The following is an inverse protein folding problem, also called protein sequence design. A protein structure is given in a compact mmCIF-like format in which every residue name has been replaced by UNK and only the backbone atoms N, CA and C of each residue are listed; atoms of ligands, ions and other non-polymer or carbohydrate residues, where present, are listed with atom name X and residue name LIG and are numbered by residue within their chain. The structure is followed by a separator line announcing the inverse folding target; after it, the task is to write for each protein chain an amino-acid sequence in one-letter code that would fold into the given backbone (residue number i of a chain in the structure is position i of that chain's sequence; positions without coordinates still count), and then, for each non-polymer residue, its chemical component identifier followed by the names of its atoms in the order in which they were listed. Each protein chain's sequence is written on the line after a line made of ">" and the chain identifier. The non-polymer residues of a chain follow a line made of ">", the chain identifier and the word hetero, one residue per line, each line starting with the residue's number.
data_IF_262362714959
#
_entry.id   IF_262362714959
#
_cell.length_a   1.000
_cell.length_b   1.000
_cell.length_c   1.000
_cell.angle_alpha   90.00
_cell.angle_beta   90.00
_cell.angle_gamma   90.00
#
_symmetry.space_group_name_H-M   'P 1'
#
loop_
_entity.id
_entity.type
_entity.pdbx_description
1 polymer ?
#
# COMPACT_ATOMS: atom_id res chain seq x y z
N UNK A 1 19.95 -39.26 -9.95
CA UNK A 1 18.97 -39.02 -9.08
C UNK A 1 18.08 -37.95 -9.29
N UNK A 2 17.03 -37.48 -9.27
CA UNK A 2 16.28 -36.22 -9.00
C UNK A 2 16.63 -35.52 -8.27
N UNK A 3 16.86 -34.50 -8.02
CA UNK A 3 17.21 -33.56 -6.62
C UNK A 3 15.72 -33.28 -6.11
N UNK A 4 15.73 -33.40 -4.71
CA UNK A 4 14.53 -33.08 -4.07
C UNK A 4 14.05 -31.68 -4.32
N UNK A 5 12.95 -31.33 -4.25
CA UNK A 5 12.82 -29.87 -4.41
C UNK A 5 13.05 -28.81 -3.37
N UNK A 6 13.97 -28.07 -3.18
CA UNK A 6 14.30 -27.14 -2.12
C UNK A 6 13.08 -26.48 -2.11
N UNK A 7 12.81 -27.01 -0.96
CA UNK A 7 11.63 -25.91 -0.62
C UNK A 7 12.42 -24.76 0.73
N UNK A 8 11.93 -23.60 -0.08
CA UNK A 8 12.60 -22.08 0.50
C UNK A 8 11.48 -21.92 1.60
N UNK A 9 11.84 -22.13 2.68
CA UNK A 9 10.62 -21.66 3.76
C UNK A 9 11.17 -20.10 4.14
N UNK A 10 10.49 -19.22 4.20
CA UNK A 10 10.58 -17.81 4.61
C UNK A 10 11.03 -17.95 6.12
N UNK A 11 11.42 -16.89 6.42
CA UNK A 11 11.84 -16.75 8.01
C UNK A 11 10.96 -15.71 8.49
N UNK A 12 10.29 -15.89 9.89
CA UNK A 12 9.33 -14.93 10.18
C UNK A 12 9.58 -13.35 9.83
N UNK A 13 10.49 -13.20 9.88
CA UNK A 13 11.17 -11.58 9.56
C UNK A 13 10.31 -11.11 8.01
N UNK A 14 11.11 -12.29 6.90
CA UNK A 14 10.70 -12.08 5.60
C UNK A 14 9.36 -12.34 5.48
N UNK A 15 8.67 -13.02 6.30
CA UNK A 15 6.60 -13.09 6.31
C UNK A 15 6.60 -11.67 6.40
N UNK A 16 6.92 -11.44 7.47
CA UNK A 16 6.20 -9.72 7.76
C UNK A 16 6.69 -8.56 6.61
N UNK A 17 7.94 -8.82 6.48
CA UNK A 17 8.51 -8.02 5.43
C UNK A 17 7.71 -7.92 4.09
N UNK A 18 7.19 -8.83 3.69
CA UNK A 18 6.01 -9.46 2.33
C UNK A 18 4.85 -8.94 2.71
N UNK A 19 4.48 -9.11 3.55
CA UNK A 19 2.93 -8.75 4.25
C UNK A 19 2.86 -7.29 4.22
N UNK A 20 3.69 -6.51 4.64
CA UNK A 20 4.11 -5.15 4.93
C UNK A 20 3.87 -4.90 2.72
N UNK A 21 4.56 -5.30 2.46
CA UNK A 21 4.93 -4.97 0.74
C UNK A 21 3.35 -5.17 0.13
N UNK A 22 2.72 -5.96 0.26
CA UNK A 22 1.39 -6.51 -0.20
C UNK A 22 0.38 -5.19 0.35
N UNK A 23 0.40 -4.64 1.75
CA UNK A 23 -0.28 -3.60 2.47
C UNK A 23 -0.11 -2.54 2.11
N UNK A 24 1.08 -1.75 1.54
CA UNK A 24 1.29 -1.18 0.60
C UNK A 24 0.56 -0.88 -0.30
N UNK A 25 0.91 -2.07 -1.56
CA UNK A 25 0.55 -2.19 -2.56
C UNK A 25 -1.44 -2.24 -2.75
N UNK A 26 -2.37 -2.96 -1.39
CA UNK A 26 -3.22 -2.50 -2.03
C UNK A 26 -4.00 -1.46 -0.97
N UNK A 27 -3.03 -0.74 -0.68
CA UNK A 27 -3.33 0.93 -0.47
C UNK A 27 -3.21 1.66 -1.33
N UNK A 28 -2.07 1.16 -2.24
CA UNK A 28 -1.80 2.21 -3.59
C UNK A 28 -3.13 1.74 -4.31
N UNK A 29 -4.33 0.95 -4.36
CA UNK A 29 -4.79 0.20 -5.27
C UNK A 29 -6.08 0.87 -4.64
N UNK A 30 -6.01 0.63 -3.65
CA UNK A 30 -7.42 1.53 -3.12
C UNK A 30 -7.71 2.74 -3.09
N UNK A 31 -6.00 3.48 -2.98
CA UNK A 31 -6.64 4.86 -3.60
C UNK A 31 -6.50 5.38 -5.33
N UNK A 32 -6.04 3.98 -5.99
CA UNK A 32 -6.31 4.52 -7.12
C UNK A 32 -8.03 4.55 -7.42
N UNK A 33 -8.54 3.35 -7.05
CA UNK A 33 -10.16 3.15 -6.87
C UNK A 33 -10.65 4.01 -6.63
N UNK A 34 -10.27 4.82 -5.14
CA UNK A 34 -11.19 5.90 -4.70
C UNK A 34 -11.41 6.77 -5.82
N UNK A 35 -10.07 7.17 -6.15
CA UNK A 35 -10.21 8.34 -7.13
C UNK A 35 -11.19 7.72 -8.35
N UNK A 36 -11.19 6.88 -9.30
CA UNK A 36 -11.98 6.34 -10.09
C UNK A 36 -13.25 6.59 -9.26
N UNK A 37 -13.49 5.84 -8.88
CA UNK A 37 -14.99 5.76 -8.48
C UNK A 37 -15.65 7.58 -7.52
N UNK A 38 -14.74 8.06 -7.70
CA UNK A 38 -15.64 9.39 -6.89
C UNK A 38 -15.71 9.96 -8.22
N UNK A 39 -15.07 10.30 -9.76
CA UNK A 39 -14.97 10.31 -10.93
C UNK A 39 -16.24 10.02 -11.62
N UNK A 40 -16.52 8.59 -11.54
CA UNK A 40 -18.06 7.74 -11.89
C UNK A 40 -19.07 8.19 -11.42
N UNK A 41 -19.09 8.42 -9.74
CA UNK A 41 -20.24 9.00 -9.18
C UNK A 41 -20.56 10.67 -9.20
N UNK A 42 -19.91 11.40 -9.90
CA UNK A 42 -19.73 12.96 -10.52
C UNK A 42 -20.15 12.34 -11.34
N UNK A 43 -19.88 12.11 -12.13
CA UNK A 43 -20.48 11.79 -13.65
C UNK A 43 -22.33 11.42 -13.53
N UNK A 44 -22.45 10.58 -12.67
CA UNK A 44 -23.75 9.91 -12.45
C UNK A 44 -24.76 10.87 -11.39
N UNK A 45 -24.33 12.19 -11.02
CA UNK A 45 -24.93 12.82 -10.19
C UNK A 45 -24.93 14.08 -11.21
N UNK A 46 -24.18 14.19 -11.92
CA UNK A 46 -24.22 14.96 -13.16
C UNK A 46 -25.33 14.71 -14.14
N UNK A 47 -25.22 13.25 -14.40
CA UNK A 47 -26.74 12.59 -15.34
C UNK A 47 -27.52 13.07 -14.51
N UNK A 48 -28.14 12.73 -13.58
CA UNK A 48 -29.41 12.57 -12.63
C UNK A 48 -29.57 14.31 -12.43
N UNK A 49 -28.47 15.46 -12.50
CA UNK A 49 -29.35 16.87 -12.58
C UNK A 49 -29.34 16.85 -13.62
N UNK A 50 -29.11 16.47 -15.33
CA UNK A 50 -29.22 17.00 -16.39
C UNK A 50 -31.06 16.28 -16.79
N UNK A 51 -30.91 15.02 -16.32
CA UNK A 51 -31.77 14.35 -16.54
C UNK A 51 -33.42 15.34 -15.90
N UNK A 52 -33.13 15.63 -14.76
CA UNK A 52 -34.05 16.62 -14.45
C UNK A 52 -34.39 17.89 -14.71
N UNK A 53 -33.37 18.17 -15.82
CA UNK A 53 -34.30 19.84 -16.55
C UNK A 53 -34.57 19.37 -18.07
N UNK A 54 -33.41 18.28 -18.65
CA UNK A 54 -33.53 18.08 -19.71
C UNK A 54 -33.94 16.64 -20.57
N UNK A 55 -34.44 16.63 -19.07
CA UNK A 55 -35.44 14.77 -19.58
C UNK A 55 -34.25 13.95 -19.91
N UNK A 56 -34.53 12.76 -20.07
CA UNK A 56 -33.66 11.09 -20.76
C UNK A 56 -33.39 11.41 -21.96
N UNK A 57 -32.26 12.23 -21.74
CA UNK A 57 -31.13 12.02 -23.10
C UNK A 57 -30.22 11.00 -23.41
N UNK A 58 -30.25 10.43 -24.98
CA UNK A 58 -29.38 9.39 -25.02
C UNK A 58 -27.94 9.09 -24.21
N UNK A 59 -27.66 10.11 -23.89
CA UNK A 59 -26.29 10.53 -22.96
C UNK A 59 -26.24 11.01 -21.61
N UNK A 60 -27.57 10.82 -21.15
CA UNK A 60 -28.17 10.59 -19.72
C UNK A 60 -28.32 9.41 -19.43
N UNK A 61 -28.95 8.21 -20.61
CA UNK A 61 -29.10 6.94 -20.44
C UNK A 61 -28.05 6.02 -20.32
N UNK A 62 -27.15 6.74 -21.30
CA UNK A 62 -25.73 6.17 -21.03
C UNK A 62 -24.59 6.69 -19.73
N UNK A 63 -24.78 7.50 -19.09
CA UNK A 63 -23.68 7.27 -18.18
C UNK A 63 -24.60 6.72 -16.91
N UNK A 64 -25.79 6.75 -16.89
CA UNK A 64 -26.67 5.70 -15.60
C UNK A 64 -26.37 3.88 -15.89
N UNK A 65 -26.08 3.79 -17.48
CA UNK A 65 -25.26 2.34 -16.89
C UNK A 65 -24.55 1.82 -16.49
N UNK A 66 -23.41 3.19 -16.50
CA UNK A 66 -22.47 3.00 -15.73
C UNK A 66 -22.37 2.95 -14.21
N UNK A 67 -23.62 3.22 -13.31
CA UNK A 67 -23.85 2.44 -12.29
C UNK A 67 -23.47 1.18 -11.58
N UNK A 68 -23.31 0.47 -12.90
CA UNK A 68 -23.37 -1.05 -12.78
C UNK A 68 -21.79 -1.03 -12.57
N UNK A 69 -20.89 -0.39 -13.20
CA UNK A 69 -19.28 0.05 -12.87
C UNK A 69 -18.98 0.52 -11.71
N UNK A 70 -19.76 1.24 -11.08
CA UNK A 70 -19.88 1.93 -9.70
C UNK A 70 -19.54 0.68 -8.44
N UNK A 71 -20.80 0.36 -8.85
CA UNK A 71 -21.06 -1.19 -7.63
C UNK A 71 -20.03 -1.95 -7.82
N UNK A 72 -19.43 -2.35 -8.94
CA UNK A 72 -18.26 -3.62 -8.60
C UNK A 72 -16.72 -2.96 -8.45
N UNK A 73 -16.84 -1.49 -8.65
CA UNK A 73 -15.45 -0.47 -7.93
C UNK A 73 -16.15 -0.84 -6.11
N UNK A 74 -17.16 -0.43 -5.90
CA UNK A 74 -17.45 -0.33 -4.42
C UNK A 74 -17.18 -1.71 -3.57
N UNK A 75 -17.84 -2.96 -4.63
CA UNK A 75 -17.24 -3.88 -4.25
C UNK A 75 -16.49 -4.57 -4.16
N UNK A 76 -15.46 -3.95 -4.93
CA UNK A 76 -13.87 -4.02 -4.43
C UNK A 76 -13.41 -3.30 -3.39
N UNK A 77 -12.87 -2.46 -3.22
CA UNK A 77 -13.15 -0.97 -2.31
C UNK A 77 -13.22 -1.92 -1.28
N UNK A 78 -14.52 -2.45 -0.86
CA UNK A 78 -14.66 -3.24 0.74
C UNK A 78 -14.28 -4.13 1.08
N UNK A 79 -13.73 -4.78 -0.16
CA UNK A 79 -12.74 -6.41 0.10
C UNK A 79 -11.32 -6.08 0.16
N UNK A 80 -10.46 -4.82 -0.58
CA UNK A 80 -9.51 -3.86 0.06
C UNK A 80 -9.72 -4.03 1.15
N UNK A 81 -10.47 -3.20 1.51
CA UNK A 81 -10.36 -2.65 2.94
C UNK A 81 -9.94 -3.68 4.18
N UNK A 82 -11.27 -4.68 3.74
CA UNK A 82 -11.44 -5.75 4.77
C UNK A 82 -9.68 -6.92 4.38
N UNK A 83 -9.17 -6.71 3.39
CA UNK A 83 -7.84 -6.80 3.36
C UNK A 83 -7.03 -6.81 3.76
N UNK A 84 -6.56 -5.03 4.44
CA UNK A 84 -5.51 -4.41 4.83
C UNK A 84 -6.23 -4.57 6.19
N UNK A 85 -7.46 -4.47 6.62
CA UNK A 85 -8.14 -4.63 8.03
C UNK A 85 -7.30 -5.53 8.68
N UNK A 86 -7.26 -7.00 7.86
CA UNK A 86 -6.68 -8.00 8.54
C UNK A 86 -5.49 -7.96 8.46
N UNK A 87 -4.74 -7.37 7.43
CA UNK A 87 -3.11 -7.66 7.02
C UNK A 87 -2.62 -6.36 8.80
N UNK A 88 -3.37 -5.54 8.80
CA UNK A 88 -3.15 -4.50 10.02
C UNK A 88 -2.98 -5.39 11.67
N UNK A 89 -4.14 -6.50 11.64
CA UNK A 89 -4.02 -7.59 12.37
C UNK A 89 -3.19 -8.66 12.62
N UNK A 90 -2.80 -8.74 11.60
CA UNK A 90 -1.25 -9.87 11.51
C UNK A 90 -0.28 -9.35 11.51
N UNK A 91 0.45 -8.18 11.24
CA UNK A 91 1.57 -6.86 11.02
C UNK A 91 1.62 -6.86 12.20
N UNK A 92 2.78 -7.14 13.53
CA UNK A 92 3.10 -6.56 14.97
C UNK A 92 3.40 -5.40 14.79
N UNK A 93 2.55 -4.32 15.58
CA UNK A 93 3.04 -2.84 15.91
C UNK A 93 4.22 -2.98 15.62
N UNK A 94 5.44 -2.95 14.71
CA UNK A 94 6.89 -3.06 15.22
C UNK A 94 7.49 -1.45 15.87
N UNK A 95 8.29 -1.66 17.18
CA UNK A 95 8.76 -0.54 17.76
C UNK A 95 9.50 0.25 16.27
N UNK A 96 9.03 1.76 16.06
CA UNK A 96 10.15 1.91 14.92
C UNK A 96 11.80 2.18 15.46
N UNK A 97 11.94 1.36 14.19
CA UNK A 97 13.89 0.74 14.32
C UNK A 97 14.53 2.38 14.22
N UNK A 98 14.57 2.77 15.15
CA UNK A 98 15.81 4.15 15.22
C UNK A 98 17.04 3.74 15.07
N UNK A 99 16.90 3.52 13.44
CA UNK A 99 18.71 2.97 13.08
C UNK A 99 19.25 4.79 13.11
N UNK A 100 20.16 4.29 14.43
CA UNK A 100 21.22 6.03 14.27
C UNK A 100 22.02 6.09 13.05
N UNK A 101 21.21 7.67 12.66
CA UNK A 101 22.28 7.74 11.28
C UNK A 101 23.78 7.11 11.54
N UNK A 102 24.13 6.38 10.35
CA UNK A 102 25.42 6.28 10.40
C UNK A 102 26.34 7.77 9.66
N UNK A 103 26.93 8.65 10.40
CA UNK A 103 27.44 9.57 9.99
C UNK A 103 27.21 11.21 10.65
N UNK A 104 27.21 11.14 11.91
CA UNK A 104 27.32 12.25 12.84
C UNK A 104 28.60 11.61 13.54
N UNK A 105 29.88 11.90 13.14
CA UNK A 105 31.46 11.92 14.17
C UNK A 105 31.39 12.80 15.01
N UNK A 106 31.79 12.25 16.03
CA UNK A 106 32.23 12.51 17.11
C UNK A 106 33.33 12.25 17.47
N UNK A 107 34.47 12.86 17.21
CA UNK A 107 36.06 12.21 17.32
C UNK A 107 36.16 12.01 18.64
N UNK A 108 36.70 10.73 18.87
CA UNK A 108 37.48 10.28 19.91
C UNK A 108 38.82 10.51 19.67
N UNK A 109 39.59 11.08 19.63
CA UNK A 109 40.80 11.53 19.39
C UNK A 109 42.02 10.55 19.89
N UNK A 110 42.09 9.48 18.99
CA UNK A 110 43.44 8.87 19.05
C UNK A 110 44.76 9.60 18.63
N UNK A 111 45.17 10.52 19.73
CA UNK A 111 46.65 11.01 20.04
C UNK A 111 47.70 9.81 20.31
N UNK A 112 48.14 9.81 19.30
CA UNK A 112 49.38 8.61 19.43
C UNK A 112 50.36 9.19 20.73
N UNK A 113 50.79 7.82 21.03
CA UNK A 113 52.25 7.88 22.15
C UNK A 113 52.57 6.63 22.16
N UNK A 114 53.69 5.99 20.62
CA UNK A 114 54.71 4.98 20.95
C UNK A 114 55.13 4.59 22.40
N UNK A 115 55.14 3.59 22.88
CA UNK A 115 56.23 3.18 23.85
C UNK A 115 56.73 2.04 23.33
N UNK A 116 57.43 1.72 22.60
CA UNK A 116 58.51 0.56 22.37
C UNK A 116 59.55 0.85 22.60
N UNK A 117 60.23 0.24 24.19
CA UNK A 117 61.49 0.23 24.73
C UNK A 117 62.03 -1.33 23.94
N UNK A 118 63.17 -1.05 23.05
CA UNK A 118 63.62 -2.02 22.85
C UNK A 118 65.10 -1.95 23.87
N UNK A 119 65.31 -3.00 24.39
CA UNK A 119 66.53 -3.39 24.95
C UNK A 119 67.64 -3.71 23.95
#
# INVERSE_FOLDING_TARGET
>A
MPLPPLSVTLSDGQKIEVLKRFRAKYAEELKALDAQLGEVLTHLAEAEYLAAFLGEQPEVIDLRKRKSEADVMEKRRQFLGKLIDRLDQIIPPQPAVAIPAPGVGTGAGASGRSNVRRY
#
